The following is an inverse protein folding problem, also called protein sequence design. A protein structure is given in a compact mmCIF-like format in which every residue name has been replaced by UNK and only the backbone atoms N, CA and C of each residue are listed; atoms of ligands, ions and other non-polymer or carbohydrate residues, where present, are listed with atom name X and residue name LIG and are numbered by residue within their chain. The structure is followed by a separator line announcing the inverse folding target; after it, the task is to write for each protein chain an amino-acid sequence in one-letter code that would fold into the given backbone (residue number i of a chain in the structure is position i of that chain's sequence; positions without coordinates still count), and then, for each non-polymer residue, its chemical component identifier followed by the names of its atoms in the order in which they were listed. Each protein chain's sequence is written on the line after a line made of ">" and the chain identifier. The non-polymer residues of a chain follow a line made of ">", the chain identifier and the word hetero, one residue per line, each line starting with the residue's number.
data_IF_456811523994
#
_entry.id   IF_456811523994
#
_cell.length_a   1.000
_cell.length_b   1.000
_cell.length_c   1.000
_cell.angle_alpha   90.00
_cell.angle_beta   90.00
_cell.angle_gamma   90.00
#
_symmetry.space_group_name_H-M   'P 1'
#
loop_
_entity.id
_entity.type
_entity.pdbx_description
1 polymer ?
#
# COMPACT_ATOMS: atom_id res chain seq x y z
N UNK A 1 -2.60 -15.69 -11.73
CA UNK A 1 -1.90 -14.62 -10.84
C UNK A 1 -1.21 -14.43 -11.83
N UNK A 2 -1.74 -12.84 -12.92
CA UNK A 2 -1.43 -12.33 -13.67
C UNK A 2 0.62 -11.16 -13.51
N UNK A 3 1.46 -11.95 -13.85
CA UNK A 3 2.70 -10.99 -13.98
C UNK A 3 2.46 -9.99 -14.42
N UNK A 4 2.08 -9.09 -13.90
CA UNK A 4 2.31 -7.38 -14.67
C UNK A 4 4.04 -6.99 -13.80
N UNK A 5 4.30 -6.46 -15.06
CA UNK A 5 5.72 -5.66 -14.58
C UNK A 5 5.53 -4.31 -14.64
N UNK A 6 4.96 -3.85 -13.06
CA UNK A 6 4.83 -2.53 -12.69
C UNK A 6 5.72 -1.62 -12.80
N UNK A 7 5.61 -0.43 -13.35
CA UNK A 7 6.67 0.38 -13.18
C UNK A 7 7.05 0.89 -12.01
N UNK A 8 6.23 1.04 -11.03
CA UNK A 8 6.56 1.53 -9.70
C UNK A 8 7.03 0.78 -8.75
N UNK A 9 7.46 -0.80 -9.06
CA UNK A 9 7.51 -2.16 -8.29
C UNK A 9 8.85 -1.33 -7.53
N UNK A 10 10.00 -1.05 -8.18
CA UNK A 10 11.06 -0.60 -7.23
C UNK A 10 10.46 0.84 -6.11
N UNK A 11 10.24 1.34 -6.91
CA UNK A 11 9.45 2.58 -5.62
C UNK A 11 8.87 2.11 -4.63
N UNK A 12 7.61 0.84 -4.76
CA UNK A 12 6.73 0.51 -4.09
C UNK A 12 7.60 -0.30 -2.71
N UNK A 13 8.59 -1.08 -3.43
CA UNK A 13 9.87 -2.00 -2.22
C UNK A 13 10.41 -1.01 -1.46
N UNK A 14 11.00 0.21 -1.85
CA UNK A 14 11.54 0.85 -1.06
C UNK A 14 10.71 1.73 -0.21
N UNK A 15 9.60 2.00 -0.74
CA UNK A 15 8.84 2.98 0.39
C UNK A 15 8.58 1.68 1.52
N UNK A 16 8.10 0.40 1.21
CA UNK A 16 7.66 -0.88 1.89
C UNK A 16 8.99 -0.86 2.64
N UNK A 17 10.11 -0.70 2.94
CA UNK A 17 10.95 -0.94 3.47
C UNK A 17 11.35 -0.04 4.36
N UNK A 18 10.90 1.14 4.07
CA UNK A 18 11.19 2.41 5.21
C UNK A 18 10.21 2.37 6.25
N UNK A 19 8.72 1.42 5.63
CA UNK A 19 7.69 2.49 6.57
C UNK A 19 7.64 0.73 8.16
N UNK A 20 8.65 -0.71 7.01
CA UNK A 20 9.10 -1.39 7.88
C UNK A 20 9.46 -0.73 9.15
N UNK A 21 10.94 -0.28 8.79
CA UNK A 21 12.29 0.40 9.43
C UNK A 21 11.37 1.07 10.44
N UNK A 22 10.40 2.25 9.97
CA UNK A 22 9.77 2.92 10.81
C UNK A 22 9.19 2.19 12.03
N UNK A 23 8.27 0.77 11.52
CA UNK A 23 7.32 0.15 12.74
C UNK A 23 8.55 -0.51 13.40
N UNK A 24 9.69 -0.99 13.18
CA UNK A 24 10.58 -1.57 13.87
C UNK A 24 11.06 -0.44 15.10
N UNK A 25 11.53 0.82 14.91
CA UNK A 25 11.38 1.74 15.41
C UNK A 25 10.61 1.65 16.68
N UNK A 26 9.30 2.10 15.64
CA UNK A 26 8.04 1.82 17.01
C UNK A 26 7.97 0.71 17.87
N UNK A 27 8.18 -0.16 17.45
CA UNK A 27 8.21 -1.59 18.38
C UNK A 27 9.67 -1.26 19.60
N UNK A 28 10.41 -0.80 19.12
CA UNK A 28 11.45 -0.45 20.41
C UNK A 28 11.43 -0.09 20.79
N UNK A 29 10.36 1.25 20.66
CA UNK A 29 9.93 2.70 21.93
C UNK A 29 8.92 2.06 22.69
N UNK A 30 7.89 0.68 22.41
CA UNK A 30 7.04 0.29 22.97
C UNK A 30 7.55 -0.66 23.91
N UNK A 31 8.90 -1.59 23.84
CA UNK A 31 10.10 -2.35 24.85
C UNK A 31 10.48 -1.38 25.88
N UNK A 32 10.80 -0.46 25.03
CA UNK A 32 11.42 1.18 25.93
C UNK A 32 10.47 1.25 27.20
N UNK A 33 9.26 1.20 27.26
CA UNK A 33 8.37 1.77 27.71
C UNK A 33 8.10 3.61 27.36
N UNK A 34 8.48 4.12 26.32
CA UNK A 34 8.03 5.14 25.94
C UNK A 34 6.57 5.47 26.08
N UNK A 35 6.37 6.82 26.31
CA UNK A 35 4.65 7.47 26.50
C UNK A 35 3.55 7.17 25.21
N UNK A 36 2.48 6.55 26.01
CA UNK A 36 1.47 6.17 24.91
C UNK A 36 1.06 7.07 24.07
N UNK A 37 0.53 8.25 24.32
CA UNK A 37 0.30 9.21 23.02
C UNK A 37 1.31 9.45 21.62
N UNK A 38 2.76 9.48 22.38
CA UNK A 38 4.42 9.62 21.68
C UNK A 38 4.15 8.14 20.72
N UNK A 39 3.79 6.87 20.61
CA UNK A 39 3.51 5.67 20.44
C UNK A 39 2.37 5.99 19.42
N UNK A 40 1.16 6.01 19.94
CA UNK A 40 0.21 6.49 19.02
C UNK A 40 0.42 7.22 17.59
N UNK A 41 1.58 8.50 17.76
CA UNK A 41 1.49 9.55 16.71
C UNK A 41 3.07 9.01 16.10
N UNK A 42 3.38 7.69 16.17
CA UNK A 42 4.31 7.13 15.46
C UNK A 42 3.43 6.17 14.46
N UNK A 43 2.66 5.07 15.16
CA UNK A 43 1.63 4.35 14.38
C UNK A 43 0.66 4.99 13.59
N UNK A 44 0.35 6.51 13.78
CA UNK A 44 -0.47 7.33 12.89
C UNK A 44 0.65 7.21 11.58
N UNK A 45 1.92 7.87 12.02
CA UNK A 45 3.01 7.96 10.96
C UNK A 45 3.19 6.77 10.41
N UNK A 46 3.36 5.48 10.57
CA UNK A 46 3.66 4.46 9.68
C UNK A 46 2.08 4.18 8.92
N UNK A 47 1.16 4.33 9.76
CA UNK A 47 -0.22 4.03 8.72
C UNK A 47 -0.67 4.96 7.66
N UNK A 48 0.13 6.14 7.51
CA UNK A 48 0.19 7.23 6.43
C UNK A 48 1.50 6.53 5.28
N UNK A 49 2.40 6.03 6.01
CA UNK A 49 3.27 5.91 4.94
C UNK A 49 2.55 4.39 4.34
N UNK A 50 2.24 3.93 5.06
CA UNK A 50 1.58 2.56 4.00
C UNK A 50 0.46 3.14 3.25
N UNK A 51 -0.56 3.71 3.64
CA UNK A 51 -1.52 4.06 2.63
C UNK A 51 -0.91 5.10 1.46
N UNK A 52 0.40 5.71 1.61
CA UNK A 52 0.85 6.38 0.72
C UNK A 52 0.95 5.06 -0.50
N UNK A 53 1.88 4.44 -0.17
CA UNK A 53 2.22 3.11 -0.81
C UNK A 53 1.17 2.16 -1.60
N UNK A 54 0.11 2.24 -0.89
CA UNK A 54 -1.38 1.48 -1.62
C UNK A 54 -1.99 2.40 -2.63
N UNK A 55 -1.38 3.92 -2.17
CA UNK A 55 -2.28 4.46 -3.45
C UNK A 55 -1.21 4.43 -4.89
N UNK A 56 -0.09 4.38 -4.89
CA UNK A 56 1.00 4.12 -5.27
C UNK A 56 0.53 3.03 -6.40
N UNK A 57 0.50 1.98 -5.72
CA UNK A 57 -0.20 0.78 -6.30
C UNK A 57 -1.38 0.82 -7.23
N UNK A 58 -2.32 1.37 -6.43
CA UNK A 58 -3.49 1.53 -7.41
C UNK A 58 -3.81 2.47 -8.32
N UNK A 59 -2.66 3.34 -8.27
CA UNK A 59 -2.72 4.84 -9.50
C UNK A 59 -2.00 3.70 -10.73
N UNK A 60 -1.20 2.84 -10.14
CA UNK A 60 -0.05 1.83 -11.11
C UNK A 60 -1.37 0.74 -11.72
N UNK A 61 -2.06 0.50 -11.13
CA UNK A 61 -3.32 -1.00 -11.35
C UNK A 61 -4.58 0.15 -12.39
N UNK A 62 -4.73 1.22 -12.05
CA UNK A 62 -5.44 1.92 -12.80
C UNK A 62 -5.30 1.84 -14.28
N UNK A 63 -3.80 2.54 -14.28
CA UNK A 63 -3.15 3.03 -15.30
C UNK A 63 -2.84 1.61 -16.39
N UNK A 64 -2.47 0.44 -16.04
CA UNK A 64 -2.41 -0.81 -16.96
C UNK A 64 -3.84 -1.74 -16.73
N UNK A 65 -3.97 -2.00 -15.30
CA UNK A 65 -4.76 -3.12 -15.51
C UNK A 65 -6.24 -2.89 -16.15
N UNK A 66 -6.51 -1.62 -15.68
CA UNK A 66 -7.65 -1.01 -16.05
C UNK A 66 -8.08 -0.52 -16.80
N UNK A 67 -7.22 -0.13 -17.83
CA UNK A 67 -7.22 0.65 -18.84
C UNK A 67 -6.96 -0.36 -20.09
N UNK A 68 -6.48 -1.32 -20.13
CA UNK A 68 -6.53 -2.86 -20.89
C UNK A 68 -7.70 -3.68 -20.42
N UNK A 69 -8.32 -3.71 -19.00
CA UNK A 69 -9.50 -4.43 -19.34
C UNK A 69 -10.87 -3.59 -19.50
N UNK A 70 -10.88 -2.14 -19.92
CA UNK A 70 -11.72 -1.64 -20.68
C UNK A 70 -12.03 -1.91 -22.54
N UNK A 71 -10.25 -2.16 -22.82
CA UNK A 71 -10.04 -1.89 -24.17
C UNK A 71 -10.33 -3.63 -24.77
N UNK A 72 -9.77 -4.28 -23.38
CA UNK A 72 -10.13 -5.58 -24.04
C UNK A 72 -11.51 -6.27 -23.75
N UNK A 73 -12.86 -5.82 -22.90
CA UNK A 73 -13.94 -5.88 -22.44
C UNK A 73 -14.07 -7.37 -21.70
N UNK A 74 -12.86 -7.47 -20.30
CA UNK A 74 -12.53 -8.00 -19.98
C UNK A 74 -12.95 -7.67 -18.52
N UNK A 75 -14.37 -7.90 -18.16
CA UNK A 75 -14.92 -7.23 -16.97
C UNK A 75 -14.09 -8.15 -15.48
N UNK A 76 -13.64 -9.26 -15.90
CA UNK A 76 -12.81 -9.93 -14.73
C UNK A 76 -11.95 -8.81 -13.90
N UNK A 77 -11.43 -8.61 -14.62
CA UNK A 77 -10.22 -7.91 -13.80
C UNK A 77 -10.76 -6.58 -13.12
N UNK A 78 -11.92 -6.20 -13.55
CA UNK A 78 -13.13 -4.97 -13.26
C UNK A 78 -13.22 -5.25 -11.78
N UNK A 79 -13.70 -6.65 -11.62
CA UNK A 79 -14.59 -6.94 -10.41
C UNK A 79 -13.24 -7.51 -9.46
N UNK A 80 -11.90 -7.88 -9.98
CA UNK A 80 -11.07 -7.81 -9.08
C UNK A 80 -10.51 -6.48 -8.60
N UNK A 81 -10.42 -5.48 -9.19
CA UNK A 81 -10.14 -4.24 -8.86
C UNK A 81 -10.90 -3.93 -7.95
N UNK A 82 -12.18 -3.16 -7.96
CA UNK A 82 -13.61 -3.15 -6.88
C UNK A 82 -13.31 -3.90 -5.88
N UNK A 83 -12.87 -5.22 -6.01
CA UNK A 83 -12.99 -6.09 -4.22
C UNK A 83 -11.56 -5.81 -3.99
N UNK A 84 -10.78 -5.35 -4.07
CA UNK A 84 -9.16 -4.68 -3.58
C UNK A 84 -9.36 -3.63 -3.03
N UNK A 85 -10.26 -2.59 -3.76
CA UNK A 85 -10.73 -1.28 -3.33
C UNK A 85 -11.20 -1.12 -2.46
N UNK A 86 -12.46 -2.05 -2.06
CA UNK A 86 -13.06 -1.98 -0.91
C UNK A 86 -12.57 -2.47 0.08
N UNK A 87 -11.46 -2.87 0.17
CA UNK A 87 -10.74 -4.22 1.32
C UNK A 87 -9.96 -2.64 1.62
N UNK A 88 -9.45 -1.82 0.93
CA UNK A 88 -8.44 -0.69 1.12
C UNK A 88 -8.62 0.72 1.48
N UNK A 89 -10.29 0.89 1.47
CA UNK A 89 -10.62 1.89 1.65
C UNK A 89 -11.32 1.93 3.57
N UNK A 90 -11.70 0.48 3.56
CA UNK A 90 -12.01 0.17 5.03
C UNK A 90 -10.84 0.39 6.15
#
# INVERSE_FOLDING_TARGET
>A
MHNHNHPQQKNVINRLSRAIGHLEAVKRMAEEGRDCSELLIQISAVRSAINNVGKIILEDHINHCVIDAIETNNTEVLNDFKSALDKFLK
#
